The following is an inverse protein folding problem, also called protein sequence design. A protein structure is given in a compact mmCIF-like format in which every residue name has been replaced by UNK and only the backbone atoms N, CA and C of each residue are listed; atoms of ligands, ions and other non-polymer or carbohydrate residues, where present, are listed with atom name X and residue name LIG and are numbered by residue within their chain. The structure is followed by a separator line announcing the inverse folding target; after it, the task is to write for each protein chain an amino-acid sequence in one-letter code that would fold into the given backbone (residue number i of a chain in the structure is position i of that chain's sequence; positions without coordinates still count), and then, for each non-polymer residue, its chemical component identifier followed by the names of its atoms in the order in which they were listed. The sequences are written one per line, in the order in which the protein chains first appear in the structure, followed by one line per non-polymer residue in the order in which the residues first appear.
data_IF_694976803496
#
_entry.id   IF_694976803496
#
_cell.length_a   1.000
_cell.length_b   1.000
_cell.length_c   1.000
_cell.angle_alpha   90.00
_cell.angle_beta   90.00
_cell.angle_gamma   90.00
#
_symmetry.space_group_name_H-M   'P 1'
#
loop_
_entity.id
_entity.type
_entity.pdbx_description
1 polymer ?
#
# COMPACT_ATOMS: atom_id res chain seq x y z
N UNK A 1 49.65 -23.66 -21.84
CA UNK A 1 49.60 -22.48 -20.78
C UNK A 1 48.44 -21.01 -21.25
N UNK A 2 46.98 -21.40 -20.99
CA UNK A 2 46.13 -20.50 -21.40
C UNK A 2 45.94 -19.87 -20.41
N UNK A 3 46.51 -18.59 -20.78
CA UNK A 3 46.38 -17.38 -19.27
C UNK A 3 44.45 -17.25 -19.59
N UNK A 4 44.12 -17.85 -18.67
CA UNK A 4 42.44 -17.43 -18.67
C UNK A 4 42.37 -15.59 -18.73
N UNK A 5 42.07 -14.60 -19.24
CA UNK A 5 41.55 -13.33 -18.95
C UNK A 5 40.34 -13.22 -18.32
N UNK A 6 40.11 -13.26 -16.89
CA UNK A 6 39.22 -13.86 -16.16
C UNK A 6 39.00 -12.80 -15.24
N UNK A 7 39.25 -11.39 -15.98
CA UNK A 7 39.05 -10.10 -14.56
C UNK A 7 39.31 -8.78 -15.30
N UNK A 8 37.97 -9.14 -16.30
CA UNK A 8 37.64 -7.45 -16.99
C UNK A 8 36.31 -8.32 -16.91
N UNK A 9 35.40 -7.79 -15.83
CA UNK A 9 34.15 -7.59 -15.40
C UNK A 9 33.98 -6.36 -16.37
N UNK A 10 33.34 -6.15 -17.47
CA UNK A 10 33.61 -4.96 -18.18
C UNK A 10 32.48 -3.94 -16.86
N UNK A 11 33.41 -2.94 -17.25
CA UNK A 11 33.59 -1.81 -16.42
C UNK A 11 31.94 -1.11 -16.39
N UNK A 12 31.65 -1.19 -17.69
CA UNK A 12 30.31 -1.32 -17.79
C UNK A 12 29.15 -2.29 -17.34
N UNK A 13 29.06 -3.53 -16.78
CA UNK A 13 28.28 -4.63 -16.45
C UNK A 13 27.96 -4.31 -14.60
N UNK A 14 29.70 -3.80 -14.48
CA UNK A 14 29.71 -3.35 -12.63
C UNK A 14 28.74 -1.88 -12.66
N UNK A 15 29.18 -0.98 -13.26
CA UNK A 15 28.03 0.23 -13.55
C UNK A 15 26.59 -0.14 -13.35
N UNK A 16 26.47 -0.90 -14.45
CA UNK A 16 24.90 -1.32 -13.75
C UNK A 16 24.21 -1.73 -13.22
N UNK A 17 25.31 -3.15 -12.66
CA UNK A 17 24.66 -3.78 -11.82
C UNK A 17 24.42 -2.49 -10.23
N UNK A 18 25.72 -1.97 -10.36
CA UNK A 18 25.81 -0.95 -9.22
C UNK A 18 24.32 0.06 -9.10
N UNK A 19 24.13 0.38 -10.28
CA UNK A 19 22.54 1.34 -10.59
C UNK A 19 20.82 0.62 -10.10
N UNK A 20 21.37 -0.70 -10.43
CA UNK A 20 20.46 -2.19 -9.89
C UNK A 20 20.23 -2.05 -8.59
N UNK A 21 21.19 -2.34 -7.76
CA UNK A 21 21.54 -2.26 -6.62
C UNK A 21 20.60 -1.07 -5.79
N UNK A 22 21.38 -0.08 -6.06
CA UNK A 22 20.40 1.45 -6.04
C UNK A 22 19.11 1.12 -5.74
N UNK A 23 18.63 0.96 -7.48
CA UNK A 23 17.28 0.90 -7.11
C UNK A 23 16.53 0.17 -6.04
N UNK A 24 17.24 -1.33 -6.10
CA UNK A 24 16.33 -2.10 -5.46
C UNK A 24 16.56 -1.42 -3.58
N UNK A 25 17.71 -1.19 -3.05
CA UNK A 25 17.75 -0.20 -1.68
C UNK A 25 16.84 0.89 -2.00
N UNK A 26 16.63 1.56 -2.68
CA UNK A 26 15.52 2.40 -3.04
C UNK A 26 14.22 2.01 -2.60
N UNK A 27 13.74 1.17 -3.36
CA UNK A 27 12.98 -0.08 -3.33
C UNK A 27 12.41 -0.48 -1.98
N UNK A 28 13.48 -1.25 -0.87
CA UNK A 28 13.31 -1.59 -0.19
C UNK A 28 13.39 -0.41 1.11
N UNK A 29 14.23 1.18 0.85
CA UNK A 29 13.46 1.98 1.58
C UNK A 29 12.42 1.94 1.78
N UNK A 30 11.87 2.71 0.81
CA UNK A 30 10.51 2.97 0.56
C UNK A 30 9.53 2.12 0.87
N UNK A 31 9.74 0.66 0.46
CA UNK A 31 9.08 -0.72 1.08
C UNK A 31 8.42 -0.07 2.16
N UNK A 32 9.40 -0.56 3.10
CA UNK A 32 9.36 0.03 4.39
C UNK A 32 9.16 1.02 5.00
N UNK A 33 9.11 1.85 4.47
CA UNK A 33 8.47 3.29 4.79
C UNK A 33 6.76 3.58 4.52
N UNK A 34 6.16 2.61 3.79
CA UNK A 34 5.24 2.50 3.36
C UNK A 34 4.34 1.55 3.36
N UNK A 35 5.16 0.71 4.22
CA UNK A 35 4.80 -1.06 4.69
C UNK A 35 3.59 -0.75 5.94
N UNK A 36 2.69 -1.31 5.81
CA UNK A 36 1.84 -1.80 7.32
C UNK A 36 2.97 -3.50 8.20
N UNK A 37 2.38 -3.75 8.94
CA UNK A 37 3.02 -4.55 9.33
C UNK A 37 2.06 -5.73 9.28
N UNK A 38 2.91 -7.20 9.37
CA UNK A 38 2.55 -8.07 8.88
C UNK A 38 3.32 -9.50 8.19
N UNK A 39 3.35 -10.43 8.46
CA UNK A 39 4.40 -11.64 8.42
C UNK A 39 4.50 -11.72 6.37
N UNK A 40 3.51 -11.17 5.60
CA UNK A 40 3.73 -11.22 4.00
C UNK A 40 5.06 -10.17 3.88
N UNK A 41 4.68 -8.96 4.59
CA UNK A 41 5.48 -7.78 4.92
C UNK A 41 6.76 -8.09 5.22
N UNK A 42 6.83 -8.64 5.87
CA UNK A 42 8.30 -9.08 6.70
C UNK A 42 8.49 -10.21 5.69
N UNK A 43 8.17 -10.71 4.98
CA UNK A 43 8.76 -11.76 4.18
C UNK A 43 8.90 -11.43 2.54
N UNK A 44 8.42 -10.61 2.48
CA UNK A 44 9.06 -9.67 1.26
C UNK A 44 9.89 -9.11 1.51
N UNK A 45 10.24 -8.23 2.56
CA UNK A 45 11.60 -7.94 3.18
C UNK A 45 12.64 -8.53 3.02
N UNK A 46 12.41 -9.56 3.64
CA UNK A 46 13.55 -10.06 4.13
C UNK A 46 14.18 -10.97 2.76
N UNK A 47 13.33 -11.02 1.51
CA UNK A 47 13.50 -11.98 0.57
C UNK A 47 14.35 -10.12 -0.48
N UNK A 48 13.86 -9.37 -0.40
CA UNK A 48 14.16 -8.32 -0.99
C UNK A 48 15.72 -7.91 -0.35
N UNK A 49 16.15 -7.81 0.92
CA UNK A 49 17.53 -8.00 1.68
C UNK A 49 18.38 -8.83 1.45
N UNK A 50 17.61 -10.10 0.75
CA UNK A 50 18.71 -11.06 0.40
C UNK A 50 19.16 -11.06 -0.51
N UNK A 51 18.41 -10.62 -2.04
CA UNK A 51 18.63 -10.22 -3.19
C UNK A 51 19.70 -8.98 -3.55
N UNK A 52 19.60 -8.06 -2.34
CA UNK A 52 19.96 -6.73 -2.88
C UNK A 52 21.30 -7.52 -2.15
N UNK A 53 21.71 -8.14 -1.05
CA UNK A 53 23.01 -8.62 -0.13
C UNK A 53 23.75 -9.54 -1.28
N UNK A 54 22.85 -10.63 -2.19
CA UNK A 54 23.11 -11.28 -3.16
C UNK A 54 24.12 -10.51 -4.24
N UNK A 55 23.60 -9.49 -4.30
CA UNK A 55 23.68 -8.35 -5.75
C UNK A 55 25.07 -7.62 -5.38
N UNK A 56 24.90 -7.11 -3.90
CA UNK A 56 26.54 -6.42 -3.42
C UNK A 56 27.46 -7.30 -2.99
N UNK A 57 27.28 -8.70 -2.93
CA UNK A 57 28.43 -9.67 -3.12
C UNK A 57 29.21 -9.63 -4.22
N UNK A 58 28.20 -10.02 -5.45
CA UNK A 58 28.84 -9.75 -6.88
C UNK A 58 29.40 -8.36 -7.22
N UNK A 59 29.45 -7.12 -6.76
CA UNK A 59 30.00 -6.16 -6.80
C UNK A 59 31.74 -6.07 -6.16
N UNK A 60 31.45 -6.89 -4.82
CA UNK A 60 32.97 -6.80 -4.37
C UNK A 60 34.26 -7.65 -4.96
N UNK A 61 34.96 -7.70 -4.77
CA UNK A 61 36.42 -7.82 -5.34
C UNK A 61 36.62 -9.19 -5.02
N UNK A 62 36.22 -10.40 -5.30
CA UNK A 62 36.51 -11.96 -5.44
C UNK A 62 35.34 -11.94 -5.27
N UNK A 63 34.27 -11.01 -5.49
CA UNK A 63 33.19 -12.08 -5.07
C UNK A 63 32.60 -12.94 -6.12
N UNK A 64 31.85 -14.15 -5.98
CA UNK A 64 31.17 -14.75 -7.18
C UNK A 64 30.29 -14.64 -7.42
N UNK A 65 29.85 -14.17 -8.75
CA UNK A 65 28.66 -14.49 -9.62
C UNK A 65 27.60 -15.66 -9.21
N UNK A 66 26.42 -15.65 -8.35
CA UNK A 66 25.58 -16.89 -8.02
C UNK A 66 24.94 -17.16 -9.64
N UNK A 67 23.62 -17.91 -9.64
CA UNK A 67 23.27 -18.67 -10.56
C UNK A 67 22.05 -17.07 -11.31
N UNK A 68 22.37 -16.43 -11.82
CA UNK A 68 21.49 -15.47 -12.69
C UNK A 68 19.69 -15.78 -12.54
N UNK A 69 19.68 -17.22 -13.27
CA UNK A 69 18.20 -17.78 -13.25
C UNK A 69 17.87 -17.95 -11.87
N UNK A 70 18.60 -18.18 -10.41
CA UNK A 70 17.66 -18.26 -9.34
C UNK A 70 17.34 -17.26 -9.05
N UNK A 71 18.34 -15.74 -9.22
CA UNK A 71 18.39 -14.34 -8.66
C UNK A 71 16.68 -14.01 -9.51
N UNK A 72 16.78 -14.35 -10.78
CA UNK A 72 15.55 -13.91 -11.75
C UNK A 72 14.16 -14.45 -11.19
N UNK A 73 13.99 -16.08 -10.44
CA UNK A 73 13.65 -16.61 -9.71
C UNK A 73 13.05 -15.89 -8.42
N UNK A 74 14.24 -15.65 -7.74
CA UNK A 74 13.67 -14.66 -6.27
C UNK A 74 12.83 -13.27 -6.57
N UNK A 75 13.41 -12.76 -7.18
CA UNK A 75 13.06 -11.74 -8.03
C UNK A 75 11.79 -11.58 -8.48
N UNK A 76 11.26 -12.67 -9.49
CA UNK A 76 10.08 -12.85 -9.25
C UNK A 76 8.84 -13.13 -8.72
N UNK A 77 9.29 -13.99 -7.60
CA UNK A 77 8.39 -14.36 -6.01
C UNK A 77 8.60 -12.59 -5.36
N UNK A 78 9.71 -11.95 -5.45
CA UNK A 78 9.51 -11.12 -4.45
C UNK A 78 8.55 -10.15 -5.46
N UNK A 79 8.17 -10.18 -6.15
CA UNK A 79 7.32 -8.41 -6.95
C UNK A 79 5.91 -9.48 -7.06
N UNK A 80 5.99 -10.94 -6.74
CA UNK A 80 4.28 -10.93 -6.82
C UNK A 80 4.03 -11.07 -5.20
N UNK A 81 4.80 -11.11 -4.23
CA UNK A 81 4.67 -10.81 -2.81
C UNK A 81 4.16 -9.29 -2.88
N UNK A 82 4.91 -8.73 -3.36
CA UNK A 82 4.96 -6.76 -3.04
C UNK A 82 3.82 -6.69 -4.15
N UNK A 83 3.24 -6.75 -4.67
CA UNK A 83 1.53 -6.86 -5.92
C UNK A 83 0.86 -7.21 -5.08
N UNK A 84 0.92 -8.67 -4.10
CA UNK A 84 -0.32 -9.06 -3.51
C UNK A 84 -0.83 -8.30 -1.77
N UNK A 85 0.77 -7.55 -1.64
CA UNK A 85 0.26 -6.24 -0.41
C UNK A 85 -0.34 -4.90 -0.94
N UNK A 86 -0.36 -5.05 -2.53
CA UNK A 86 -1.13 -3.81 -2.60
C UNK A 86 -0.26 -2.43 -2.75
N UNK A 87 0.76 -3.04 -3.30
CA UNK A 87 1.89 -2.19 -3.68
C UNK A 87 3.10 -2.27 -5.03
N UNK A 88 1.61 -2.28 -6.13
CA UNK A 88 2.00 -2.94 -7.59
C UNK A 88 2.85 -1.68 -8.05
N UNK A 89 3.63 -0.59 -7.83
CA UNK A 89 4.05 0.42 -8.13
C UNK A 89 5.91 0.08 -8.01
N UNK A 90 5.82 -0.72 -6.73
CA UNK A 90 7.19 -1.33 -6.27
C UNK A 90 7.18 -2.65 -7.00
N UNK A 91 6.18 -3.51 -7.32
CA UNK A 91 6.76 -4.82 -8.02
C UNK A 91 6.98 -4.49 -9.49
N UNK A 92 6.42 -3.25 -10.37
CA UNK A 92 6.56 -2.69 -11.43
C UNK A 92 8.58 -2.74 -11.56
N UNK A 93 8.67 -1.78 -10.45
CA UNK A 93 10.15 -1.48 -10.49
C UNK A 93 11.16 -2.82 -10.49
N UNK A 94 10.62 -3.67 -9.42
CA UNK A 94 11.30 -5.11 -9.34
C UNK A 94 11.44 -6.13 -10.51
N UNK A 95 10.23 -6.12 -11.45
CA UNK A 95 9.54 -6.69 -12.81
C UNK A 95 11.03 -5.73 -13.70
N UNK A 96 11.25 -4.61 -13.80
CA UNK A 96 11.95 -4.03 -14.71
C UNK A 96 13.76 -4.31 -14.36
N UNK A 97 13.76 -4.41 -12.61
CA UNK A 97 15.14 -4.82 -11.82
C UNK A 97 15.20 -6.19 -13.05
N UNK A 98 14.48 -6.95 -12.95
CA UNK A 98 14.62 -8.62 -13.58
C UNK A 98 14.70 -8.78 -14.91
N UNK A 99 13.50 -7.78 -15.89
CA UNK A 99 13.92 -8.08 -16.97
C UNK A 99 15.65 -6.89 -17.80
N UNK A 100 15.80 -6.16 -16.93
CA UNK A 100 17.52 -5.29 -16.84
C UNK A 100 18.75 -7.24 -17.08
N UNK A 101 17.91 -7.61 -15.69
CA UNK A 101 19.15 -9.09 -15.06
C UNK A 101 19.04 -9.78 -16.47
N UNK A 102 17.90 -10.33 -16.57
CA UNK A 102 18.06 -11.50 -17.95
C UNK A 102 18.39 -10.82 -19.22
N UNK A 103 18.34 -9.62 -19.47
CA UNK A 103 19.36 -9.09 -20.70
C UNK A 103 20.98 -9.53 -20.81
N UNK A 104 21.29 -9.38 -19.52
CA UNK A 104 22.86 -9.71 -19.45
C UNK A 104 23.46 -11.48 -19.32
N UNK A 105 22.16 -12.26 -19.51
CA UNK A 105 22.43 -13.66 -20.15
C UNK A 105 22.33 -13.88 -21.22
N UNK A 106 21.55 -13.13 -22.14
CA UNK A 106 21.33 -13.18 -23.59
C UNK A 106 22.63 -13.25 -24.30
N UNK A 107 23.43 -11.70 -23.46
CA UNK A 107 24.84 -11.24 -24.77
C UNK A 107 25.51 -12.41 -24.65
N UNK A 108 26.15 -13.75 -24.18
CA UNK A 108 26.95 -14.45 -24.48
C UNK A 108 26.53 -15.63 -25.91
N UNK A 109 25.48 -15.68 -26.04
CA UNK A 109 25.43 -16.78 -27.58
C UNK A 109 24.81 -16.26 -28.60
N UNK A 110 24.26 -14.60 -28.81
CA UNK A 110 23.76 -14.53 -30.09
C UNK A 110 24.58 -13.13 -31.01
N UNK A 111 25.71 -12.94 -31.12
CA UNK A 111 26.23 -11.91 -32.12
C UNK A 111 25.22 -12.95 -33.36
N UNK A 112 24.65 -12.09 -33.83
CA UNK A 112 23.79 -12.32 -35.52
C UNK A 112 25.39 -11.38 -36.38
N UNK A 113 25.52 -12.33 -36.97
CA UNK A 113 26.71 -12.10 -38.35
C UNK A 113 26.23 -10.41 -38.62
N UNK A 114 26.61 -9.69 -38.54
CA UNK A 114 26.50 -8.54 -38.95
C UNK A 114 26.57 -8.82 -40.88
N UNK A 115 25.26 -9.29 -41.23
CA UNK A 115 25.44 -8.92 -43.12
C UNK A 115 25.49 -7.47 -42.99
N UNK A 116 26.54 -7.22 -44.09
CA UNK A 116 27.17 -5.71 -44.67
C UNK A 116 25.88 -5.28 -44.70
N UNK A 117 25.14 -4.03 -44.83
CA UNK A 117 24.22 -3.46 -45.44
C UNK A 117 24.20 -3.70 -46.80
N UNK A 118 23.31 -3.37 -47.05
CA UNK A 118 23.09 -3.13 -48.53
C UNK A 118 23.31 -2.33 -49.39
N UNK A 119 24.09 -1.73 -50.34
CA UNK A 119 24.41 -0.67 -50.64
C UNK A 119 23.25 0.03 -51.16
N UNK A 120 22.94 0.94 -50.39
CA UNK A 120 22.01 1.90 -50.40
C UNK A 120 21.88 2.52 -51.62
N UNK A 121 21.05 2.65 -52.70
CA UNK A 121 20.54 3.50 -54.13
C UNK A 121 20.34 4.51 -53.56
N UNK A 122 20.92 5.61 -54.17
CA UNK A 122 21.30 6.93 -54.71
C UNK A 122 19.76 7.08 -54.36
N UNK A 123 18.80 7.66 -53.14
CA UNK A 123 17.47 8.69 -53.64
C UNK A 123 17.84 10.19 -54.19
N UNK A 124 17.63 10.40 -55.36
CA UNK A 124 17.64 11.74 -55.54
C UNK A 124 16.65 12.78 -54.29
N UNK A 125 17.07 14.15 -54.30
CA UNK A 125 16.79 14.68 -53.25
C UNK A 125 14.91 15.33 -53.97
N UNK A 126 14.46 15.49 -52.53
CA UNK A 126 12.79 15.66 -53.03
C UNK A 126 12.99 17.01 -53.52
N UNK A 127 12.36 17.16 -54.77
CA UNK A 127 11.87 18.94 -55.21
C UNK A 127 11.33 19.63 -54.59
N UNK A 128 11.81 20.76 -54.73
CA UNK A 128 11.40 22.01 -53.93
C UNK A 128 9.98 21.97 -54.46
N UNK A 129 8.76 21.64 -53.04
CA UNK A 129 7.51 21.71 -53.29
C UNK A 129 6.68 23.01 -52.32
N UNK A 130 7.05 24.27 -52.68
CA UNK A 130 6.74 25.53 -52.79
C UNK A 130 6.04 25.80 -50.93
N UNK A 131 6.55 27.45 -50.79
CA UNK A 131 5.80 27.61 -49.48
C UNK A 131 4.20 27.94 -49.05
N UNK A 132 3.88 27.14 -47.75
CA UNK A 132 2.52 27.15 -47.82
C UNK A 132 2.50 28.81 -46.47
N UNK A 133 1.50 29.37 -47.01
CA UNK A 133 1.51 30.75 -46.30
C UNK A 133 0.89 30.12 -44.75
N UNK A 134 1.92 31.04 -43.92
CA UNK A 134 1.55 31.02 -42.57
C UNK A 134 0.15 31.78 -42.12
N UNK A 135 -0.58 31.11 -41.34
CA UNK A 135 -1.66 32.09 -40.79
C UNK A 135 -0.89 32.80 -39.53
N UNK A 136 -1.70 34.25 -39.59
CA UNK A 136 -1.28 35.08 -38.56
C UNK A 136 -1.36 35.00 -37.39
N UNK A 137 -0.94 34.38 -36.26
CA UNK A 137 -1.47 34.49 -35.02
C UNK A 137 -1.19 35.83 -33.96
N UNK A 138 -2.15 36.51 -33.35
CA UNK A 138 -2.77 37.59 -32.96
C UNK A 138 -1.51 38.00 -31.65
N UNK A 139 -1.48 38.84 -31.41
CA UNK A 139 -0.60 39.95 -30.18
C UNK A 139 -0.28 39.42 -29.23
N UNK A 140 1.01 39.12 -28.78
CA UNK A 140 1.00 38.54 -27.60
C UNK A 140 0.93 39.76 -26.35
N UNK A 141 0.05 39.92 -25.45
CA UNK A 141 -0.02 40.39 -24.77
C UNK A 141 0.97 40.56 -23.24
N UNK A 142 1.77 41.93 -23.14
CA UNK A 142 2.73 41.27 -21.95
C UNK A 142 2.16 40.61 -20.37
N UNK A 143 2.83 39.91 -20.36
CA UNK A 143 2.91 39.27 -19.09
C UNK A 143 3.69 39.93 -17.60
N UNK A 144 2.91 41.35 -17.20
CA UNK A 144 3.52 41.74 -15.34
C UNK A 144 3.58 40.87 -14.93
N UNK A 145 5.08 40.41 -14.23
CA UNK A 145 5.48 39.41 -13.80
C UNK A 145 5.45 40.31 -11.95
N UNK A 146 4.65 40.38 -11.06
CA UNK A 146 4.71 40.98 -10.24
C UNK A 146 4.76 40.10 -9.26
N UNK A 147 6.82 40.26 -8.66
CA UNK A 147 7.19 39.54 -7.80
C UNK A 147 7.30 40.21 -6.60
N UNK A 148 6.13 39.98 -6.00
CA UNK A 148 5.93 40.21 -4.72
C UNK A 148 5.43 39.02 -3.99
N UNK A 149 6.06 38.67 -2.59
CA UNK A 149 5.17 37.94 -1.65
C UNK A 149 6.51 36.86 -1.01
N UNK A 150 8.00 36.83 -0.99
CA UNK A 150 8.65 35.74 -0.12
C UNK A 150 8.82 35.73 1.18
N UNK A 151 7.84 36.92 1.96
CA UNK A 151 8.34 37.03 3.28
C UNK A 151 6.79 36.75 4.09
N UNK A 152 5.91 36.12 3.27
CA UNK A 152 4.49 35.90 4.29
C UNK A 152 4.41 34.18 4.61
N UNK A 153 5.87 33.45 4.07
CA UNK A 153 5.89 32.16 4.12
C UNK A 153 6.10 31.88 5.84
N UNK A 154 6.93 32.81 6.44
CA UNK A 154 7.98 32.23 7.63
C UNK A 154 6.43 32.28 8.87
N UNK A 155 5.88 33.02 8.33
CA UNK A 155 4.95 33.34 9.49
C UNK A 155 3.55 32.79 9.64
N UNK A 156 2.99 31.42 8.52
CA UNK A 156 2.22 31.04 8.52
C UNK A 156 2.86 29.41 8.93
N UNK A 157 3.87 29.28 8.49
CA UNK A 157 4.75 28.13 9.37
C UNK A 157 4.68 28.29 10.90
N UNK A 158 5.30 29.28 11.54
CA UNK A 158 4.78 29.57 12.81
C UNK A 158 3.86 29.37 13.60
N UNK A 159 2.90 29.97 12.88
CA UNK A 159 1.57 29.64 13.62
C UNK A 159 1.04 28.38 13.25
N UNK A 160 1.28 27.55 12.28
CA UNK A 160 0.69 26.07 12.25
C UNK A 160 1.66 25.24 13.65
N UNK A 161 3.18 25.52 13.50
CA UNK A 161 3.66 24.89 14.51
C UNK A 161 3.15 24.74 16.06
N UNK A 162 2.54 26.68 16.54
CA UNK A 162 1.86 26.92 17.55
C UNK A 162 0.60 26.23 17.67
N UNK A 163 -0.40 25.84 16.70
CA UNK A 163 -1.68 25.00 16.85
C UNK A 163 -1.22 23.72 16.76
N UNK A 164 -0.87 23.17 16.20
CA UNK A 164 -0.07 21.39 16.25
C UNK A 164 0.17 21.47 17.51
N UNK A 165 0.88 22.19 17.98
CA UNK A 165 2.24 21.73 19.37
C UNK A 165 1.28 22.04 20.84
N UNK A 166 0.35 22.68 20.55
CA UNK A 166 -1.26 23.08 21.27
C UNK A 166 -1.88 22.11 21.77
N UNK A 167 -2.56 21.66 20.10
CA UNK A 167 -3.50 20.16 19.89
C UNK A 167 -2.93 19.18 20.66
N UNK A 168 -1.54 18.83 21.00
CA UNK A 168 -1.03 18.07 21.41
C UNK A 168 -1.17 18.07 22.56
N UNK A 169 -0.44 18.82 22.94
CA UNK A 169 -0.86 19.33 24.92
C UNK A 169 -1.84 19.06 25.61
N UNK A 170 -2.96 19.86 24.16
CA UNK A 170 -4.15 19.31 25.16
C UNK A 170 -5.06 17.68 25.46
N UNK A 171 -4.55 17.23 23.87
CA UNK A 171 -4.78 15.66 23.77
C UNK A 171 -4.03 14.74 24.92
N UNK A 172 -2.58 15.02 25.10
CA UNK A 172 -2.33 14.47 26.91
C UNK A 172 -2.45 15.00 27.51
N UNK A 173 -3.31 15.84 28.10
CA UNK A 173 -3.88 16.54 29.07
C UNK A 173 -5.51 15.85 29.26
N UNK A 174 -6.03 15.32 28.00
CA UNK A 174 -7.86 14.77 28.19
C UNK A 174 -7.47 13.69 28.27
N UNK A 175 -6.04 12.95 28.19
CA UNK A 175 -6.07 11.09 27.52
C UNK A 175 -5.82 11.31 29.31
N UNK A 176 -4.95 11.73 29.98
CA UNK A 176 -5.25 10.93 31.79
C UNK A 176 -6.03 11.44 32.28
N UNK A 177 -6.85 12.12 32.77
CA UNK A 177 -8.38 12.19 33.07
C UNK A 177 -9.06 10.83 32.61
N UNK A 178 -9.27 10.52 31.29
CA UNK A 178 -9.58 8.92 30.97
C UNK A 178 -9.90 8.02 31.50
N UNK A 179 -7.72 7.57 31.79
CA UNK A 179 -7.29 6.41 32.52
C UNK A 179 -7.62 6.24 33.43
N UNK A 180 -7.90 7.05 34.77
CA UNK A 180 -8.56 7.11 35.77
C UNK A 180 -9.80 6.24 36.07
N UNK A 181 -10.47 6.88 35.02
CA UNK A 181 -12.01 6.60 35.64
C UNK A 181 -11.95 4.82 34.79
N UNK A 182 -11.34 4.61 33.78
CA UNK A 182 -11.16 2.81 33.14
C UNK A 182 -10.81 2.18 34.45
N UNK A 183 -9.86 2.74 34.83
CA UNK A 183 -8.95 1.98 36.18
C UNK A 183 -9.69 1.98 37.20
N UNK A 184 -10.64 2.81 37.73
CA UNK A 184 -11.79 2.58 38.46
C UNK A 184 -12.47 1.37 38.24
N UNK A 185 -13.33 1.45 37.33
CA UNK A 185 -14.41 0.24 36.77
C UNK A 185 -13.64 -0.99 36.72
N UNK A 186 -12.49 -1.42 36.68
CA UNK A 186 -12.27 -2.73 36.46
C UNK A 186 -11.49 -3.35 37.99
N UNK A 187 -11.90 -1.78 38.67
CA UNK A 187 -11.81 -2.91 40.16
C UNK A 187 -12.93 -3.18 40.67
N UNK A 188 -14.22 -2.52 40.22
CA UNK A 188 -15.16 -2.98 40.69
C UNK A 188 -15.52 -4.22 40.38
N UNK A 189 -15.11 -4.92 38.99
CA UNK A 189 -15.14 -6.62 38.58
C UNK A 189 -14.79 -7.24 39.38
N UNK A 190 -13.59 -7.33 39.80
CA UNK A 190 -12.68 -8.03 40.67
C UNK A 190 -13.61 -8.69 41.71
N UNK A 191 -14.74 -8.40 41.83
CA UNK A 191 -14.81 -9.19 43.54
C UNK A 191 -16.52 -9.98 43.33
N UNK A 192 -16.76 -10.75 42.34
CA UNK A 192 -18.07 -11.53 42.56
C UNK A 192 -17.92 -13.15 41.58
N UNK A 193 -16.76 -13.98 42.03
CA UNK A 193 -17.06 -15.20 41.46
C UNK A 193 -17.13 -15.75 43.32
N UNK A 194 -18.72 -15.73 43.65
CA UNK A 194 -18.30 -16.68 44.86
C UNK A 194 -18.44 -17.95 44.38
N UNK A 195 -17.55 -19.38 43.93
CA UNK A 195 -17.46 -20.54 43.55
C UNK A 195 -18.03 -20.92 45.20
N UNK A 196 -19.44 -21.82 44.77
CA UNK A 196 -20.17 -23.05 45.87
C UNK A 196 -19.57 -24.27 45.68
N UNK A 197 -19.11 -24.37 46.86
CA UNK A 197 -18.19 -25.82 47.22
C UNK A 197 -19.18 -26.67 47.08
N UNK A 198 -18.84 -28.12 46.18
CA UNK A 198 -19.74 -29.04 46.06
C UNK A 198 -18.64 -29.97 47.37
N UNK A 199 -20.04 -30.35 48.42
CA UNK A 199 -19.64 -31.25 49.04
C UNK A 199 -18.92 -32.90 48.69
N UNK A 200 -18.45 -33.27 49.29
CA UNK A 200 -17.15 -34.71 49.22
C UNK A 200 -18.69 -35.54 49.21
N UNK A 201 -18.54 -36.53 48.54
CA UNK A 201 -18.68 -37.94 48.65
C UNK A 201 -17.82 -39.27 48.37
N UNK A 202 -17.19 -39.69 49.44
CA UNK A 202 -16.11 -40.31 49.02
C UNK A 202 -17.14 -41.57 48.70
N UNK A 203 -16.02 -41.99 47.14
CA UNK A 203 -16.19 -43.73 46.32
C UNK A 203 -15.11 -43.70 45.72
N UNK A 204 -13.76 -44.57 46.56
CA UNK A 204 -12.88 -45.34 46.17
C UNK A 204 -12.73 -45.95 44.87
N UNK A 205 -12.35 -45.47 43.83
CA UNK A 205 -11.88 -46.44 42.84
C UNK A 205 -11.08 -45.49 42.26
N UNK A 206 -9.88 -46.35 41.49
CA UNK A 206 -8.65 -46.01 40.88
C UNK A 206 -8.62 -45.61 40.20
N UNK A 207 -7.83 -44.02 39.92
CA UNK A 207 -7.64 -43.60 37.97
C UNK A 207 -6.49 -44.39 38.05
N UNK A 208 -7.53 -45.22 36.72
CA UNK A 208 -6.08 -45.70 35.98
C UNK A 208 -5.77 -44.46 35.33
N UNK A 209 -4.16 -44.24 35.47
CA UNK A 209 -3.41 -43.18 34.54
C UNK A 209 -4.02 -43.31 32.96
N UNK A 210 -5.31 -42.40 32.49
CA UNK A 210 -5.37 -41.84 31.55
C UNK A 210 -4.66 -40.88 31.16
N UNK A 211 -3.59 -40.70 30.86
CA UNK A 211 -2.43 -40.02 30.62
C UNK A 211 -3.23 -38.57 29.50
N UNK A 212 -4.17 -37.56 30.11
CA UNK A 212 -4.64 -36.70 29.30
C UNK A 212 -3.75 -35.90 28.47
N UNK A 213 -3.38 -36.27 27.17
CA UNK A 213 -2.54 -35.70 26.31
C UNK A 213 -2.70 -34.59 25.81
N UNK A 214 -2.02 -33.68 26.30
CA UNK A 214 -2.61 -31.90 26.37
C UNK A 214 -2.50 -31.75 24.84
N UNK A 215 -3.32 -30.73 24.65
CA UNK A 215 -3.72 -30.55 23.68
C UNK A 215 -2.98 -29.65 22.91
N UNK A 216 -2.08 -30.09 21.28
CA UNK A 216 -0.89 -29.39 21.19
C UNK A 216 -1.31 -28.14 20.74
N UNK A 217 0.22 -27.36 20.66
CA UNK A 217 -0.04 -26.17 20.28
C UNK A 217 -0.22 -25.37 19.00
N UNK A 218 -0.06 -26.81 18.05
CA UNK A 218 -0.60 -26.96 16.55
C UNK A 218 -2.04 -26.72 16.43
N UNK A 219 -3.14 -27.89 17.93
CA UNK A 219 -4.62 -28.30 17.20
C UNK A 219 -4.87 -26.42 17.73
N UNK A 220 -4.22 -25.80 18.96
CA UNK A 220 -4.71 -24.57 19.33
C UNK A 220 -4.79 -23.20 18.46
N UNK A 221 -3.53 -23.33 17.38
CA UNK A 221 -3.78 -22.35 16.66
C UNK A 221 -4.76 -22.62 15.57
N UNK A 222 -5.06 -23.62 15.14
CA UNK A 222 -5.94 -24.33 14.19
C UNK A 222 -7.50 -24.10 14.58
N UNK A 223 -7.88 -24.41 15.50
CA UNK A 223 -9.20 -23.79 16.18
C UNK A 223 -9.33 -22.70 16.45
N UNK A 224 -8.28 -21.37 16.60
CA UNK A 224 -8.62 -19.99 16.85
C UNK A 224 -8.55 -19.43 15.06
N UNK A 225 -7.79 -20.13 14.28
CA UNK A 225 -8.02 -19.83 12.85
C UNK A 225 -9.22 -19.89 12.20
N UNK A 226 -9.77 -21.47 12.49
CA UNK A 226 -11.26 -21.77 12.41
C UNK A 226 -12.23 -20.72 12.97
N UNK A 227 -11.71 -20.15 13.77
CA UNK A 227 -12.84 -19.49 14.36
C UNK A 227 -13.06 -17.81 13.82
N UNK A 228 -11.96 -17.48 13.85
CA UNK A 228 -11.58 -16.01 13.00
C UNK A 228 -12.08 -16.33 11.47
N UNK A 229 -12.20 -17.55 10.69
CA UNK A 229 -12.83 -17.26 9.29
C UNK A 229 -14.13 -17.45 9.48
N UNK A 230 -14.23 -17.82 10.42
CA UNK A 230 -16.24 -18.23 10.84
C UNK A 230 -16.85 -16.53 11.17
N UNK A 231 -15.91 -16.26 11.88
CA UNK A 231 -16.27 -14.67 12.14
C UNK A 231 -16.19 -13.68 11.32
N UNK A 232 -15.30 -13.94 10.45
CA UNK A 232 -15.21 -12.75 9.35
C UNK A 232 -16.26 -13.17 8.15
N UNK A 233 -17.02 -14.70 8.07
CA UNK A 233 -17.49 -14.65 6.88
C UNK A 233 -18.92 -14.09 7.72
N UNK A 234 -19.20 -14.24 9.09
CA UNK A 234 -20.60 -13.39 9.83
C UNK A 234 -20.68 -12.10 9.34
N UNK A 235 -19.08 -11.57 9.91
CA UNK A 235 -19.06 -10.12 9.09
C UNK A 235 -19.44 -9.40 8.25
N UNK A 236 -19.17 -10.27 7.19
CA UNK A 236 -19.11 -10.01 5.45
C UNK A 236 -20.59 -9.94 5.26
N UNK A 237 -21.57 -10.73 5.33
CA UNK A 237 -22.78 -11.15 5.20
C UNK A 237 -23.81 -10.41 6.12
N UNK A 238 -22.95 -9.51 7.38
CA UNK A 238 -23.79 -8.61 7.89
C UNK A 238 -23.13 -7.09 7.39
N UNK A 239 -22.67 -6.64 6.99
CA UNK A 239 -21.79 -5.85 6.32
C UNK A 239 -22.74 -5.77 4.67
N UNK A 240 -22.79 -6.81 4.31
CA UNK A 240 -24.24 -7.19 3.00
C UNK A 240 -25.50 -7.06 3.38
N UNK A 241 -25.90 -7.25 3.87
CA UNK A 241 -27.11 -6.81 4.50
C UNK A 241 -27.19 -5.59 5.36
N UNK A 242 -26.61 -4.69 5.97
CA UNK A 242 -26.72 -3.53 6.09
C UNK A 242 -26.87 -2.91 4.97
N UNK A 243 -25.62 -2.95 3.92
CA UNK A 243 -26.23 -2.33 2.53
C UNK A 243 -27.10 -3.00 1.92
N UNK A 244 -27.61 -4.01 1.61
CA UNK A 244 -29.09 -4.14 1.29
C UNK A 244 -30.45 -3.22 1.61
N UNK A 245 -29.97 -3.06 3.10
CA UNK A 245 -31.07 -2.32 3.82
C UNK A 245 -30.90 -0.48 3.69
N UNK A 246 -29.65 -0.50 2.97
CA UNK A 246 -29.08 1.35 2.72
C UNK A 246 -28.80 1.73 3.44
N UNK A 247 -28.54 0.92 4.99
CA UNK A 247 -27.84 1.40 6.36
C UNK A 247 -25.97 1.15 6.33
N UNK A 248 -25.44 2.26 5.16
CA UNK A 248 -24.26 2.45 5.28
C UNK A 248 -23.34 3.04 6.39
N UNK A 249 -24.07 3.28 7.67
CA UNK A 249 -23.39 3.28 8.93
C UNK A 249 -22.88 1.55 9.32
N UNK A 250 -23.93 1.04 9.39
CA UNK A 250 -23.91 -0.06 9.67
C UNK A 250 -23.18 -1.49 9.02
N UNK A 251 -23.16 -0.94 7.66
CA UNK A 251 -21.91 -1.88 6.55
C UNK A 251 -20.84 -0.88 6.78
N UNK A 252 -20.42 -0.09 7.23
CA UNK A 252 -18.70 0.34 7.31
C UNK A 252 -18.23 -0.31 8.89
N UNK A 253 -19.40 -0.56 9.95
CA UNK A 253 -18.72 -1.07 10.98
C UNK A 253 -19.03 -2.96 10.74
N UNK A 254 -19.24 -3.36 10.49
CA UNK A 254 -18.81 -4.80 10.25
C UNK A 254 -18.23 -4.83 8.77
N UNK A 255 -17.83 -4.18 7.99
CA UNK A 255 -16.51 -4.03 7.24
C UNK A 255 -15.39 -3.84 8.14
N UNK A 256 -15.72 -3.08 8.88
CA UNK A 256 -14.34 -2.72 9.58
C UNK A 256 -13.77 -3.91 10.29
N UNK A 257 -14.91 -4.59 11.37
CA UNK A 257 -14.49 -5.80 11.89
C UNK A 257 -14.36 -7.23 11.16
N UNK A 258 -14.96 -7.02 10.07
CA UNK A 258 -14.75 -8.08 8.65
C UNK A 258 -12.86 -7.41 8.60
N UNK A 259 -12.22 -6.51 8.06
CA UNK A 259 -11.04 -6.06 7.81
C UNK A 259 -10.05 -6.36 9.16
N UNK A 260 -10.63 -5.77 10.00
CA UNK A 260 -10.07 -6.08 11.76
C UNK A 260 -9.28 -7.61 11.72
N UNK A 261 -10.24 -8.62 11.13
CA UNK A 261 -9.92 -10.51 11.31
C UNK A 261 -9.12 -10.67 9.97
N UNK A 262 -9.36 -9.96 8.72
CA UNK A 262 -8.56 -10.26 7.69
C UNK A 262 -8.52 -9.27 6.86
N UNK A 263 -8.24 -8.21 5.96
CA UNK A 263 -8.09 -6.89 5.62
C UNK A 263 -7.34 -7.23 3.86
N UNK A 264 -6.89 -8.54 3.39
CA UNK A 264 -6.68 -9.02 2.36
C UNK A 264 -7.15 -10.29 1.90
N UNK A 265 -8.50 -10.36 2.83
CA UNK A 265 -9.71 -10.99 1.87
C UNK A 265 -10.55 -10.52 0.61
N UNK A 266 -10.07 -11.25 -0.03
CA UNK A 266 -10.74 -11.06 -1.46
C UNK A 266 -12.30 -10.13 -1.22
N UNK A 267 -13.36 -11.12 -0.77
CA UNK A 267 -14.61 -10.47 -0.30
C UNK A 267 -14.32 -9.42 0.71
N UNK A 268 -13.50 -8.87 1.35
CA UNK A 268 -13.70 -7.60 1.94
C UNK A 268 -13.46 -6.64 0.86
N UNK A 269 -12.00 -6.59 0.06
CA UNK A 269 -11.90 -6.11 -0.71
C UNK A 269 -13.02 -5.80 -1.62
N UNK A 270 -14.03 -6.58 -2.19
CA UNK A 270 -14.78 -6.66 -3.20
C UNK A 270 -15.98 -5.66 -2.72
N UNK A 271 -16.30 -6.31 -0.71
CA UNK A 271 -17.39 -5.59 -0.38
C UNK A 271 -17.08 -3.89 -0.20
N UNK A 272 -16.05 -3.76 0.01
CA UNK A 272 -15.21 -2.08 0.37
C UNK A 272 -15.24 -1.50 -0.89
N UNK A 273 -15.21 -1.74 -2.29
CA UNK A 273 -15.14 -1.52 -3.14
C UNK A 273 -16.86 -0.89 -3.74
N UNK A 274 -17.98 -1.72 -3.30
CA UNK A 274 -19.20 -1.92 -3.30
C UNK A 274 -19.44 -0.98 -2.46
N UNK A 275 -18.91 -0.88 -1.83
CA UNK A 275 -19.50 0.75 -0.24
C UNK A 275 -18.96 2.00 -1.02
N UNK A 276 -17.85 2.29 -1.17
CA UNK A 276 -17.14 3.27 -1.52
C UNK A 276 -18.22 3.44 -2.77
N UNK A 277 -19.11 2.84 -3.20
CA UNK A 277 -19.31 3.02 -4.93
C UNK A 277 -20.97 4.00 -4.00
N UNK A 278 -21.86 3.33 -2.77
CA UNK A 278 -22.40 3.49 -2.38
C UNK A 278 -22.70 4.69 -1.15
N UNK A 279 -21.79 5.09 -0.71
CA UNK A 279 -21.14 6.40 0.00
C UNK A 279 -21.31 7.53 -1.13
N UNK A 280 -20.40 7.18 -2.03
CA UNK A 280 -20.49 8.12 -3.22
C UNK A 280 -21.68 8.57 -3.77
N UNK A 281 -22.66 7.51 -4.36
CA UNK A 281 -23.99 7.90 -4.29
C UNK A 281 -24.87 8.79 -3.25
N UNK A 282 -24.32 8.11 -2.05
CA UNK A 282 -25.60 8.91 -1.22
C UNK A 282 -24.67 10.14 -0.95
N UNK A 283 -23.57 10.65 -1.22
CA UNK A 283 -22.77 12.18 -0.84
C UNK A 283 -23.56 12.50 -1.92
N UNK A 284 -23.53 12.29 -3.22
CA UNK A 284 -24.11 13.07 -4.49
C UNK A 284 -25.59 13.01 -4.18
N UNK A 285 -26.55 12.81 -4.12
CA UNK A 285 -28.03 12.65 -3.26
C UNK A 285 -28.06 14.00 -2.21
N UNK A 286 -27.27 13.89 -1.09
CA UNK A 286 -27.28 14.10 0.10
C UNK A 286 -26.69 16.18 -0.78
N UNK A 287 -25.93 15.82 -1.53
CA UNK A 287 -25.04 17.37 -2.21
C UNK A 287 -26.36 17.93 -2.64
N UNK A 288 -27.58 17.45 -3.50
CA UNK A 288 -28.78 17.64 -4.10
C UNK A 288 -29.86 18.23 -3.18
N UNK A 289 -29.72 17.63 -2.25
CA UNK A 289 -30.91 17.88 -1.13
C UNK A 289 -30.71 18.99 -0.07
N UNK A 290 -28.93 19.84 -0.21
CA UNK A 290 -28.58 20.71 0.29
C UNK A 290 -28.20 20.59 1.99
N UNK A 291 -27.99 18.83 1.95
CA UNK A 291 -27.25 18.02 3.06
C UNK A 291 -25.76 18.48 3.23
N UNK A 292 -25.13 19.20 3.01
CA UNK A 292 -24.00 19.64 2.52
C UNK A 292 -23.06 18.71 3.63
N UNK A 293 -23.22 18.82 5.19
CA UNK A 293 -22.66 17.68 6.06
C UNK A 293 -22.76 16.77 6.23
N UNK A 294 -24.19 16.38 5.85
CA UNK A 294 -23.93 14.18 5.22
C UNK A 294 -23.12 14.14 4.12
N UNK A 295 -22.97 15.20 3.00
CA UNK A 295 -22.75 14.62 1.59
C UNK A 295 -20.93 14.71 2.21
N UNK A 296 -20.26 15.43 3.09
CA UNK A 296 -19.26 15.98 3.68
C UNK A 296 -18.69 14.61 4.21
N UNK A 297 -19.67 14.55 5.29
CA UNK A 297 -18.97 12.72 5.90
C UNK A 297 -19.27 11.46 5.38
N UNK A 298 -19.70 11.61 4.22
CA UNK A 298 -19.93 10.21 3.12
C UNK A 298 -18.83 9.89 2.22
N UNK A 299 -17.96 11.53 2.06
CA UNK A 299 -17.21 11.22 1.25
C UNK A 299 -15.67 11.09 1.97
N UNK A 300 -15.43 11.60 3.61
CA UNK A 300 -14.26 11.01 4.43
C UNK A 300 -14.51 9.69 4.99
N UNK A 301 -15.90 9.23 5.32
CA UNK A 301 -16.28 7.69 5.00
C UNK A 301 -15.47 7.02 4.50
N UNK A 302 -15.83 7.36 3.11
CA UNK A 302 -15.29 6.61 1.75
C UNK A 302 -14.07 6.54 1.44
N UNK A 303 -13.35 7.86 1.57
CA UNK A 303 -12.15 8.05 1.69
C UNK A 303 -11.16 7.58 2.89
N UNK A 304 -11.77 7.25 4.47
CA UNK A 304 -10.90 6.32 5.27
C UNK A 304 -11.12 5.08 4.83
N UNK A 305 -12.47 4.50 4.04
CA UNK A 305 -12.55 3.30 3.92
C UNK A 305 -11.25 2.78 3.22
N UNK A 306 -11.01 3.46 1.82
CA UNK A 306 -10.71 3.80 0.75
C UNK A 306 -8.81 3.21 1.12
N UNK A 307 -8.68 4.06 2.01
CA UNK A 307 -6.93 4.27 2.51
C UNK A 307 -6.51 3.31 3.29
N UNK A 308 -7.84 2.85 4.40
CA UNK A 308 -7.02 1.34 5.87
C UNK A 308 -7.16 0.66 4.66
N UNK A 309 -7.51 -0.11 3.31
CA UNK A 309 -7.66 -0.86 2.39
C UNK A 309 -6.99 -0.68 0.74
N UNK A 310 -6.03 0.31 0.88
CA UNK A 310 -5.15 0.83 -0.20
C UNK A 310 -6.09 1.06 -1.09
N UNK A 311 -7.01 1.19 -1.39
CA UNK A 311 -7.79 1.50 -2.45
C UNK A 311 -7.85 2.84 -3.47
N UNK A 312 -7.76 2.20 -4.78
CA UNK A 312 -7.89 3.66 -5.55
C UNK A 312 -8.88 4.94 -5.02
N UNK A 313 -8.43 6.12 -4.73
CA UNK A 313 -8.52 7.22 -4.14
C UNK A 313 -9.31 8.26 -5.33
N UNK A 314 -9.27 7.85 -6.31
CA UNK A 314 -9.18 8.95 -7.93
C UNK A 314 -10.41 9.43 -7.64
N UNK A 315 -11.79 8.37 -7.55
CA UNK A 315 -13.08 8.79 -7.57
C UNK A 315 -13.75 9.67 -6.50
N UNK A 316 -13.07 8.98 -5.58
CA UNK A 316 -13.26 9.97 -3.81
C UNK A 316 -12.90 11.54 -4.31
N UNK A 317 -11.73 11.92 -4.58
CA UNK A 317 -10.95 13.25 -5.23
C UNK A 317 -11.62 13.54 -6.15
N UNK A 318 -11.99 13.27 -7.24
CA UNK A 318 -12.83 13.82 -8.26
C UNK A 318 -14.34 14.22 -7.73
N UNK A 319 -14.87 13.42 -6.82
CA UNK A 319 -15.90 14.08 -6.32
C UNK A 319 -16.15 14.89 -5.67
N UNK A 320 -14.91 15.53 -4.73
CA UNK A 320 -14.44 15.52 -3.40
C UNK A 320 -14.63 17.76 -4.35
N UNK A 321 -13.69 17.47 -5.95
CA UNK A 321 -13.59 18.67 -6.51
C UNK A 321 -14.39 19.04 -7.06
N UNK A 322 -15.80 18.00 -7.07
CA UNK A 322 -17.15 18.71 -8.14
C UNK A 322 -17.67 19.30 -6.92
N UNK A 323 -17.92 18.60 -5.97
CA UNK A 323 -18.78 19.37 -4.71
C UNK A 323 -17.90 20.75 -4.37
N UNK A 324 -16.68 21.07 -4.26
CA UNK A 324 -15.95 22.45 -3.74
C UNK A 324 -16.26 23.31 -4.93
N UNK A 325 -15.80 22.71 -6.29
CA UNK A 325 -16.66 23.71 -7.35
C UNK A 325 -17.82 24.33 -7.12
N UNK A 326 -18.92 23.10 -7.08
CA UNK A 326 -20.45 23.59 -6.71
C UNK A 326 -20.59 24.70 -5.52
N UNK A 327 -20.34 24.09 -4.62
CA UNK A 327 -20.24 25.01 -3.28
C UNK A 327 -19.72 26.85 -3.59
N UNK A 328 -18.75 26.85 -4.57
CA UNK A 328 -18.24 28.22 -4.52
C UNK A 328 -18.86 29.24 -5.33
N UNK A 329 -19.46 28.66 -6.73
CA UNK A 329 -20.66 29.27 -7.19
C UNK A 329 -21.68 29.59 -6.24
N UNK A 330 -22.16 29.59 -5.70
CA UNK A 330 -23.48 29.84 -4.28
C UNK A 330 -23.14 30.98 -3.90
N UNK A 331 -21.88 30.77 -3.08
CA UNK A 331 -21.43 32.02 -2.48
C UNK A 331 -21.16 33.56 -3.49
N UNK A 332 -21.51 33.34 -4.37
CA UNK A 332 -21.19 34.25 -5.34
C UNK A 332 -22.52 34.87 -6.15
N UNK A 333 -23.31 34.36 -5.89
CA UNK A 333 -25.08 35.12 -6.03
C UNK A 333 -25.74 35.74 -4.78
N UNK A 334 -25.74 36.94 -4.32
CA UNK A 334 -26.31 37.60 -3.20
C UNK A 334 -27.86 37.71 -3.16
#
# INVERSE_FOLDING_TARGET
MMTTNESEIDHHEAHELQEIVKRLKEVRRRFVQNGGGGDRFDQAEEWLDSVIDDLDSWLKPGGQPGDPEDLSLRLAAVEEIIESVGLPGYARVVASVRETLATFEQDEDERPEEEPPAPQRFQPPPSAARPVRRPRAPAARPVTKTRTGRKRWVYGLLVVVVVIGGCMAAALALGVLSLDELIADLKGLSGQIVVDEPKLLESLSEPSETSVIAPSAADQSSRAAAQNLGQLVLEIESAEAAMSDHNLDSALQHLAAAAAIDRHHRAVVSLAESLIDDLLRSSDRAFDHAERELAAKRLEDAGHLARSLYLDTSAIDQMARKHAAMTSFDDITP
#
